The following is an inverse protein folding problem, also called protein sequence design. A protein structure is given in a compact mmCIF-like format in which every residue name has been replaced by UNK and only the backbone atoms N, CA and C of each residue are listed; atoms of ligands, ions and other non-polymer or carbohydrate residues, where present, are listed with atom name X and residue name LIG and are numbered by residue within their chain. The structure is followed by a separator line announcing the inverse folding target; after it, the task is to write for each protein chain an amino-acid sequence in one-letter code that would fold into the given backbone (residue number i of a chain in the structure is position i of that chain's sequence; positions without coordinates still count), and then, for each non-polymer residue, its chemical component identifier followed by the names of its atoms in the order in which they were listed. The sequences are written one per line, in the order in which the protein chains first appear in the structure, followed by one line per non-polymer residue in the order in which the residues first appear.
data_IF_898520152269
#
_entry.id   IF_898520152269
#
_cell.length_a   1.000
_cell.length_b   1.000
_cell.length_c   1.000
_cell.angle_alpha   90.00
_cell.angle_beta   90.00
_cell.angle_gamma   90.00
#
_symmetry.space_group_name_H-M   'P 1'
#
loop_
_entity.id
_entity.type
_entity.pdbx_description
1 polymer ?
#
# COMPACT_ATOMS: atom_id res chain seq x y z
N UNK A 1 -40.65 12.23 22.50
CA UNK A 1 -40.86 11.65 20.94
C UNK A 1 -41.76 11.71 20.17
N UNK A 2 -42.10 13.06 19.58
CA UNK A 2 -42.69 13.15 18.46
C UNK A 2 -42.43 13.87 17.21
N UNK A 3 -40.79 14.44 17.33
CA UNK A 3 -40.66 14.98 16.11
C UNK A 3 -40.13 14.22 15.40
N UNK A 4 -39.58 12.65 15.45
CA UNK A 4 -39.09 12.03 14.50
C UNK A 4 -39.65 10.75 13.78
N UNK A 5 -41.08 11.02 13.68
CA UNK A 5 -42.10 10.08 13.09
C UNK A 5 -42.45 10.37 11.58
N UNK A 6 -42.47 12.65 12.01
CA UNK A 6 -43.26 13.61 10.47
C UNK A 6 -42.17 12.80 9.60
N UNK A 7 -40.84 12.67 9.39
CA UNK A 7 -39.87 12.43 8.32
C UNK A 7 -40.07 11.28 7.75
N UNK A 8 -40.36 10.09 8.49
CA UNK A 8 -40.77 8.92 7.78
C UNK A 8 -41.60 9.06 6.93
N UNK A 9 -43.20 9.90 7.15
CA UNK A 9 -43.85 10.16 6.54
C UNK A 9 -44.43 10.57 5.17
N UNK A 10 -42.81 11.27 4.71
CA UNK A 10 -42.59 11.74 3.56
C UNK A 10 -42.01 11.36 2.10
N UNK A 11 -41.44 10.16 3.07
CA UNK A 11 -40.57 9.69 1.82
C UNK A 11 -41.27 8.56 0.81
N UNK A 12 -42.52 8.50 1.39
CA UNK A 12 -43.65 7.09 1.10
C UNK A 12 -44.63 7.77 -0.22
N UNK A 13 -44.50 8.95 -0.56
CA UNK A 13 -44.95 9.66 -1.62
C UNK A 13 -44.38 10.08 -2.71
N UNK A 14 -43.55 9.64 -3.61
CA UNK A 14 -42.96 9.64 -5.04
C UNK A 14 -42.26 8.77 -5.84
N UNK A 15 -43.53 7.96 -5.54
CA UNK A 15 -43.30 6.70 -6.89
C UNK A 15 -44.57 7.75 -8.35
N UNK A 16 -43.87 7.50 -9.33
CA UNK A 16 -44.48 7.85 -10.71
C UNK A 16 -44.20 6.67 -11.59
N UNK A 17 -45.57 6.00 -11.42
CA UNK A 17 -46.03 4.67 -12.54
C UNK A 17 -45.79 5.53 -13.97
N UNK A 18 -45.15 4.56 -14.86
CA UNK A 18 -44.77 4.85 -16.05
C UNK A 18 -44.81 3.28 -16.88
N UNK A 19 -45.67 2.94 -18.14
CA UNK A 19 -46.37 2.04 -18.55
C UNK A 19 -45.33 1.16 -19.80
N UNK A 20 -45.66 -0.05 -19.49
CA UNK A 20 -45.30 -0.52 -20.66
C UNK A 20 -46.09 -0.34 -21.99
N UNK A 21 -45.22 -0.65 -23.06
CA UNK A 21 -45.57 -1.03 -24.43
C UNK A 21 -44.95 -0.45 -25.59
N UNK A 22 -43.81 -2.03 -26.44
CA UNK A 22 -43.74 -1.39 -27.76
C UNK A 22 -44.18 -2.70 -28.45
N UNK A 23 -45.29 -2.61 -29.34
CA UNK A 23 -45.89 -3.75 -30.21
C UNK A 23 -44.57 -4.39 -31.13
N UNK A 24 -44.64 -5.40 -31.48
CA UNK A 24 -44.00 -5.94 -32.69
C UNK A 24 -44.70 -5.70 -34.09
N UNK A 25 -43.67 -5.71 -35.18
CA UNK A 25 -44.96 -5.71 -36.74
C UNK A 25 -44.24 -4.31 -37.33
N UNK A 26 -43.03 -5.38 -38.59
CA UNK A 26 -43.19 -4.74 -40.24
C UNK A 26 -42.52 -3.88 -40.31
N UNK A 27 -41.70 -4.32 -41.46
CA UNK A 27 -40.74 -3.71 -42.66
C UNK A 27 -41.68 -2.46 -43.40
N UNK A 28 -40.87 -1.89 -43.98
CA UNK A 28 -40.22 -2.01 -45.14
C UNK A 28 -38.94 -1.28 -45.99
N UNK A 29 -38.16 -1.75 -46.91
CA UNK A 29 -36.83 -1.67 -47.70
C UNK A 29 -37.43 0.00 -48.67
N UNK A 30 -35.85 0.10 -48.79
CA UNK A 30 -35.61 0.80 -50.11
C UNK A 30 -33.79 1.51 -49.60
N UNK A 31 -32.76 0.32 -50.87
CA UNK A 31 -32.68 0.97 -52.49
C UNK A 31 -31.45 2.09 -51.75
N UNK A 32 -30.25 2.09 -52.25
CA UNK A 32 -29.24 1.83 -53.26
C UNK A 32 -27.97 1.99 -52.96
N UNK A 33 -26.76 2.09 -53.70
CA UNK A 33 -25.90 1.01 -53.86
C UNK A 33 -24.33 1.33 -53.32
N UNK A 34 -23.49 0.45 -53.57
CA UNK A 34 -21.81 0.72 -54.04
C UNK A 34 -21.37 -0.54 -54.68
N UNK A 35 -20.85 -0.89 -55.99
CA UNK A 35 -20.22 -2.13 -55.98
C UNK A 35 -18.62 -2.51 -55.84
N UNK A 36 -18.90 -4.01 -55.69
CA UNK A 36 -17.26 -4.21 -56.03
C UNK A 36 -17.58 -5.68 -56.84
N UNK A 37 -16.78 -5.09 -57.80
CA UNK A 37 -16.43 -6.50 -59.07
C UNK A 37 -15.44 -7.03 -58.54
N UNK A 38 -15.90 -8.65 -58.84
CA UNK A 38 -14.61 -9.44 -58.55
C UNK A 38 -14.05 -9.60 -60.26
N UNK A 39 -13.01 -10.47 -60.48
CA UNK A 39 -12.59 -10.92 -61.29
C UNK A 39 -12.05 -12.26 -60.83
N UNK A 40 -12.69 -13.39 -61.35
CA UNK A 40 -12.48 -14.62 -61.07
C UNK A 40 -11.23 -15.37 -62.22
N UNK A 41 -9.78 -15.47 -61.72
CA UNK A 41 -9.05 -16.45 -62.35
C UNK A 41 -8.22 -17.23 -61.38
N UNK A 42 -8.45 -18.52 -62.49
CA UNK A 42 -7.95 -19.43 -61.37
C UNK A 42 -6.34 -20.05 -60.76
N UNK A 43 -5.46 -20.36 -60.29
CA UNK A 43 -4.41 -20.88 -60.25
C UNK A 43 -4.10 -22.37 -59.68
N UNK A 44 -4.08 -23.44 -60.56
CA UNK A 44 -3.65 -24.32 -59.77
C UNK A 44 -2.72 -24.81 -58.62
N UNK A 45 -3.13 -25.73 -57.64
CA UNK A 45 -2.13 -26.50 -56.74
C UNK A 45 -1.22 -27.38 -57.40
N UNK A 46 -0.11 -26.64 -56.93
CA UNK A 46 1.14 -27.59 -57.07
C UNK A 46 0.88 -28.19 -55.50
N UNK A 47 1.71 -29.30 -55.74
CA UNK A 47 1.71 -30.01 -54.38
C UNK A 47 3.46 -29.70 -53.62
N UNK A 48 4.05 -29.08 -52.75
CA UNK A 48 5.20 -29.28 -52.63
C UNK A 48 5.07 -29.27 -50.65
N UNK A 49 5.62 -30.38 -50.37
CA UNK A 49 6.09 -30.91 -48.51
C UNK A 49 6.85 -29.47 -47.96
N UNK A 50 6.66 -29.20 -47.14
CA UNK A 50 7.70 -29.20 -46.40
C UNK A 50 6.79 -29.23 -44.57
N UNK A 51 7.35 -30.32 -44.11
CA UNK A 51 6.75 -29.87 -42.56
C UNK A 51 7.92 -28.81 -41.82
N UNK A 52 7.60 -28.14 -41.57
CA UNK A 52 8.49 -27.16 -40.40
C UNK A 52 7.67 -27.06 -38.73
N UNK A 53 7.69 -27.74 -38.39
CA UNK A 53 8.16 -27.98 -36.82
C UNK A 53 8.21 -26.73 -36.32
N UNK A 54 7.21 -25.57 -36.34
CA UNK A 54 7.45 -24.07 -35.29
C UNK A 54 6.81 -24.99 -33.88
N UNK A 55 7.58 -25.11 -33.22
CA UNK A 55 8.11 -24.97 -31.39
C UNK A 55 7.61 -23.17 -31.10
N UNK A 56 6.41 -24.01 -31.29
CA UNK A 56 5.91 -22.33 -30.20
C UNK A 56 5.97 -22.54 -28.74
N UNK A 57 7.19 -22.21 -28.43
CA UNK A 57 7.37 -21.92 -26.98
C UNK A 57 6.82 -21.43 -26.31
N UNK A 58 4.61 -21.43 -26.02
CA UNK A 58 4.11 -20.94 -25.13
C UNK A 58 5.09 -21.12 -24.21
N UNK A 59 5.53 -19.75 -23.55
CA UNK A 59 6.27 -19.37 -22.21
C UNK A 59 5.41 -19.42 -21.57
N UNK A 60 4.45 -20.39 -21.05
CA UNK A 60 3.17 -20.41 -20.07
C UNK A 60 3.81 -19.82 -18.83
N UNK A 61 3.14 -18.52 -18.50
CA UNK A 61 3.15 -17.95 -17.03
C UNK A 61 3.66 -19.17 -15.99
N UNK A 62 4.53 -18.95 -14.79
CA UNK A 62 4.01 -20.59 -14.00
C UNK A 62 2.68 -19.82 -13.43
N UNK A 63 1.78 -21.21 -13.52
CA UNK A 63 0.65 -21.50 -12.82
C UNK A 63 1.11 -21.06 -11.80
N UNK A 64 0.54 -19.94 -10.52
CA UNK A 64 0.96 -19.71 -9.02
C UNK A 64 -0.16 -20.45 -8.54
N UNK A 65 -0.03 -21.61 -8.28
CA UNK A 65 -0.80 -22.43 -7.14
C UNK A 65 -0.65 -21.54 -5.71
N UNK A 66 -1.96 -21.08 -5.49
CA UNK A 66 -2.14 -20.33 -4.02
C UNK A 66 -1.80 -19.08 -4.29
N UNK A 67 -2.53 -18.25 -5.40
CA UNK A 67 -2.57 -16.95 -5.13
C UNK A 67 -1.99 -15.91 -3.56
N UNK A 68 -1.71 -16.42 -2.76
CA UNK A 68 -0.94 -15.81 -1.35
C UNK A 68 -0.29 -14.78 -1.51
N UNK A 69 -0.94 -13.86 -0.39
CA UNK A 69 -0.21 -12.61 -0.19
C UNK A 69 1.36 -12.52 -0.09
N UNK A 70 2.22 -12.33 -0.39
CA UNK A 70 3.22 -12.72 -0.20
C UNK A 70 4.59 -11.57 0.87
N UNK A 71 3.31 -10.99 0.99
CA UNK A 71 3.79 -10.07 2.44
C UNK A 71 3.77 -10.84 3.86
N UNK A 72 5.08 -10.99 4.27
CA UNK A 72 5.05 -11.86 5.96
C UNK A 72 4.45 -10.79 7.10
N UNK A 73 3.49 -11.25 7.82
CA UNK A 73 2.69 -10.99 8.58
C UNK A 73 2.80 -11.20 10.38
N UNK A 74 3.91 -12.40 10.47
CA UNK A 74 4.28 -13.04 11.26
C UNK A 74 5.01 -12.41 12.79
N UNK A 75 5.71 -11.64 11.92
CA UNK A 75 6.56 -10.59 13.04
C UNK A 75 5.98 -9.34 14.04
N UNK A 76 4.43 -8.93 13.76
CA UNK A 76 3.97 -7.98 14.32
C UNK A 76 3.65 -7.76 16.22
N UNK A 77 3.39 -7.08 16.77
CA UNK A 77 3.08 -7.29 18.07
C UNK A 77 1.10 -6.68 17.71
N UNK A 78 0.87 -7.91 17.59
CA UNK A 78 -0.52 -8.01 17.52
C UNK A 78 -1.56 -7.89 18.43
N UNK A 79 -0.80 -8.20 20.12
CA UNK A 79 -1.47 -7.69 21.37
C UNK A 79 -1.27 -6.26 21.16
N UNK A 80 -0.29 -5.50 21.24
CA UNK A 80 -0.83 -3.83 21.47
C UNK A 80 -1.37 -3.59 20.25
N UNK A 81 -1.08 -4.42 19.29
CA UNK A 81 -1.89 -3.46 17.88
C UNK A 81 -3.75 -3.94 18.00
N UNK A 82 -4.24 -4.71 18.88
CA UNK A 82 -5.36 -5.06 19.09
C UNK A 82 -6.07 -3.95 20.51
N UNK A 83 -5.19 -3.63 21.34
CA UNK A 83 -5.43 -2.75 21.94
C UNK A 83 -5.38 -1.45 22.01
N UNK A 84 -4.40 -0.94 21.08
CA UNK A 84 -4.94 0.46 20.37
C UNK A 84 -5.68 1.04 19.24
N UNK A 85 -5.93 -0.41 18.38
CA UNK A 85 -7.62 -0.76 17.99
C UNK A 85 -8.84 -0.88 18.43
N UNK A 86 -8.60 -1.14 19.64
CA UNK A 86 -10.16 -1.32 20.00
C UNK A 86 -10.51 -0.06 20.93
N UNK A 87 -9.57 0.69 21.12
CA UNK A 87 -10.16 2.53 21.92
C UNK A 87 -11.15 3.13 20.59
N UNK A 88 -11.85 3.29 20.80
CA UNK A 88 -12.93 4.44 20.29
C UNK A 88 -11.97 5.59 19.60
N UNK A 89 -11.37 5.89 20.84
CA UNK A 89 -10.04 7.41 20.21
C UNK A 89 -9.35 7.46 19.41
N UNK A 90 -8.81 5.62 19.10
CA UNK A 90 -7.67 5.05 18.77
C UNK A 90 -7.37 4.46 17.22
N UNK A 91 -8.32 5.21 16.84
CA UNK A 91 -8.69 4.83 14.95
C UNK A 91 -7.58 5.16 13.83
N UNK A 92 -6.80 6.53 14.52
CA UNK A 92 -6.01 7.28 13.44
C UNK A 92 -4.95 6.49 14.22
N UNK A 93 -4.50 5.90 15.24
CA UNK A 93 -3.63 5.40 16.00
C UNK A 93 -3.09 3.94 15.24
N UNK A 94 -4.21 3.52 15.37
CA UNK A 94 -4.63 1.76 14.59
C UNK A 94 -4.46 1.95 12.86
N UNK A 95 -4.50 2.88 12.62
CA UNK A 95 -4.32 3.34 10.89
C UNK A 95 -3.14 3.27 10.56
N UNK A 96 -2.22 3.81 11.52
CA UNK A 96 -0.75 4.14 11.61
C UNK A 96 0.04 2.69 11.64
N UNK A 97 0.04 1.97 13.21
CA UNK A 97 0.50 0.79 13.13
C UNK A 97 -0.08 -0.33 11.73
N UNK A 98 -1.26 -0.64 11.16
CA UNK A 98 -1.71 -1.01 9.63
C UNK A 98 -0.53 -0.59 8.73
N UNK A 99 -0.58 0.45 8.94
CA UNK A 99 0.35 0.81 7.46
C UNK A 99 1.51 0.40 7.88
N UNK A 100 2.45 0.89 9.08
CA UNK A 100 3.40 0.48 9.42
C UNK A 100 3.90 -1.11 9.13
N UNK A 101 3.00 -2.07 9.50
CA UNK A 101 2.93 -3.40 9.55
C UNK A 101 3.17 -3.61 8.07
N UNK A 102 2.05 -3.14 7.05
CA UNK A 102 1.82 -3.46 6.04
C UNK A 102 3.56 -2.84 5.22
N UNK A 103 3.79 -1.94 5.23
CA UNK A 103 5.12 -0.94 4.77
C UNK A 103 6.35 -1.88 4.95
N UNK A 104 6.62 -2.39 6.64
CA UNK A 104 7.73 -2.97 6.87
C UNK A 104 7.96 -4.27 5.95
N UNK A 105 6.61 -5.15 6.19
CA UNK A 105 6.61 -6.78 5.03
C UNK A 105 6.70 -6.25 3.97
N UNK A 106 6.44 -5.06 3.32
CA UNK A 106 6.87 -4.90 2.04
C UNK A 106 8.11 -4.47 1.61
N UNK A 107 9.05 -3.63 2.61
CA UNK A 107 10.07 -3.49 2.53
C UNK A 107 10.75 -4.71 2.74
N UNK A 108 10.57 -5.72 3.54
CA UNK A 108 11.19 -6.90 3.53
C UNK A 108 10.78 -7.85 2.21
N UNK A 109 9.76 -7.56 1.52
CA UNK A 109 9.74 -8.83 0.03
C UNK A 109 10.48 -7.52 -0.91
N UNK A 110 10.89 -6.03 -1.04
CA UNK A 110 11.31 -5.56 -1.54
C UNK A 110 12.81 -5.74 -1.54
N UNK A 111 13.39 -6.32 -0.11
CA UNK A 111 14.81 -6.45 -0.08
C UNK A 111 15.23 -8.08 -0.94
N UNK A 112 14.04 -8.63 -1.15
CA UNK A 112 14.35 -9.83 -2.01
C UNK A 112 13.86 -10.02 -3.62
N UNK A 113 12.91 -8.67 -3.82
CA UNK A 113 12.60 -8.96 -5.27
C UNK A 113 12.93 -7.55 -6.24
N UNK A 114 13.22 -6.59 -5.54
CA UNK A 114 13.48 -5.21 -5.74
C UNK A 114 12.09 -4.75 -6.28
N UNK A 115 11.12 -5.18 -5.88
CA UNK A 115 9.58 -4.23 -5.93
C UNK A 115 9.46 -3.67 -5.25
N UNK A 116 8.63 -2.47 -5.40
CA UNK A 116 8.12 -1.91 -4.13
C UNK A 116 7.06 -1.93 -3.53
N UNK A 117 6.50 -3.43 -3.96
CA UNK A 117 5.39 -3.58 -3.09
C UNK A 117 4.79 -4.55 -4.41
N UNK A 118 3.66 -5.35 -3.55
CA UNK A 118 2.51 -6.70 -4.15
C UNK A 118 2.49 -6.36 -5.47
N UNK A 119 2.49 -7.32 -6.72
CA UNK A 119 1.91 -7.01 -8.01
C UNK A 119 0.75 -6.73 -8.19
N UNK A 120 0.33 -6.17 -8.88
CA UNK A 120 -0.83 -5.45 -8.65
C UNK A 120 -2.06 -6.40 -9.49
N UNK A 121 -2.00 -7.92 -9.91
CA UNK A 121 -2.68 -8.50 -10.39
C UNK A 121 -2.86 -9.37 -9.22
N UNK A 122 -2.06 -9.04 -7.76
CA UNK A 122 -2.73 -10.18 -6.89
C UNK A 122 -2.89 -9.47 -5.50
N UNK A 123 -3.26 -8.03 -5.87
CA UNK A 123 -3.41 -6.96 -4.74
C UNK A 123 -4.37 -7.14 -4.18
N UNK A 124 -5.49 -7.35 -4.68
CA UNK A 124 -6.89 -7.52 -4.40
C UNK A 124 -7.29 -8.46 -3.33
N UNK A 125 -6.52 -9.33 -3.92
CA UNK A 125 -6.63 -10.94 -3.01
C UNK A 125 -5.59 -10.59 -1.77
N UNK A 126 -4.29 -10.09 -1.79
CA UNK A 126 -3.63 -9.78 -0.84
C UNK A 126 -3.92 -9.38 0.10
N UNK A 127 -4.72 -7.90 0.02
CA UNK A 127 -6.01 -7.03 0.96
C UNK A 127 -6.44 -7.75 1.56
N UNK A 128 -7.44 -8.71 1.22
CA UNK A 128 -8.10 -9.91 1.51
C UNK A 128 -7.15 -10.98 2.50
N UNK A 129 -6.50 -10.98 2.41
CA UNK A 129 -5.85 -11.85 3.12
C UNK A 129 -5.02 -11.19 4.01
N UNK A 130 -4.80 -10.01 4.15
CA UNK A 130 -4.29 -9.16 5.13
C UNK A 130 -5.50 -8.61 6.37
N UNK A 131 -6.59 -8.35 5.91
CA UNK A 131 -8.03 -8.10 6.46
C UNK A 131 -8.32 -9.12 7.31
N UNK A 132 -8.32 -10.47 6.84
CA UNK A 132 -8.43 -11.48 7.61
C UNK A 132 -7.65 -11.99 8.53
N UNK A 133 -6.03 -11.88 8.20
CA UNK A 133 -4.66 -12.11 8.73
C UNK A 133 -5.06 -10.77 10.30
N UNK A 134 -5.68 -9.88 10.39
CA UNK A 134 -6.13 -8.64 11.30
C UNK A 134 -6.93 -9.46 11.84
N UNK A 135 -7.99 -9.90 11.85
CA UNK A 135 -9.19 -10.46 12.40
C UNK A 135 -8.83 -11.34 13.20
N UNK A 136 -8.20 -12.14 12.56
CA UNK A 136 -7.58 -13.20 13.51
C UNK A 136 -6.78 -13.44 14.22
N UNK A 137 -5.91 -11.87 14.40
CA UNK A 137 -5.00 -11.76 15.22
C UNK A 137 -5.60 -10.55 16.63
N UNK A 138 -7.11 -10.65 16.24
CA UNK A 138 -7.78 -10.24 17.51
C UNK A 138 -8.30 -8.81 17.17
N UNK A 139 -7.55 -7.80 15.77
CA UNK A 139 -7.82 -6.45 15.45
C UNK A 139 -9.81 -6.53 14.88
N UNK A 140 -10.20 -5.58 15.28
CA UNK A 140 -11.78 -5.24 14.80
C UNK A 140 -12.09 -5.26 13.48
N UNK A 141 -12.52 -6.04 13.18
CA UNK A 141 -13.16 -6.16 11.63
C UNK A 141 -13.55 -5.32 10.76
N UNK A 142 -13.46 -4.45 11.09
CA UNK A 142 -14.48 -2.75 10.55
C UNK A 142 -12.71 -1.95 10.56
N UNK A 143 -11.69 -2.54 11.02
CA UNK A 143 -10.24 -1.75 10.69
C UNK A 143 -9.93 -1.81 9.57
N UNK A 144 -9.82 -2.40 8.47
CA UNK A 144 -9.44 -2.14 7.15
C UNK A 144 -10.14 -1.24 6.27
N UNK A 145 -11.43 -1.55 6.21
CA UNK A 145 -12.55 -0.42 6.10
C UNK A 145 -12.07 0.93 6.95
N UNK A 146 -12.35 1.25 7.98
CA UNK A 146 -12.16 2.72 8.29
C UNK A 146 -10.62 3.22 8.05
N UNK A 147 -9.84 2.17 7.90
CA UNK A 147 -8.30 2.46 7.56
C UNK A 147 -7.91 3.19 6.25
N UNK A 148 -9.05 2.14 5.54
CA UNK A 148 -8.89 2.48 3.79
C UNK A 148 -7.84 1.61 3.47
N UNK A 149 -7.87 0.04 3.81
CA UNK A 149 -6.98 -0.96 3.09
C UNK A 149 -7.41 -0.62 1.18
N UNK A 150 -5.92 -0.65 0.68
CA UNK A 150 -6.27 -0.80 -0.63
C UNK A 150 -6.88 0.60 -1.03
N UNK A 151 -7.28 1.72 -0.60
CA UNK A 151 -7.16 3.20 -0.92
C UNK A 151 -6.39 4.12 -0.43
N UNK A 152 -6.45 4.05 0.84
CA UNK A 152 -5.26 5.00 1.66
C UNK A 152 -3.91 4.43 2.29
N UNK A 153 -4.10 3.45 2.49
CA UNK A 153 -2.94 2.16 2.80
C UNK A 153 -3.06 1.13 1.27
N UNK A 154 -2.12 1.55 0.83
CA UNK A 154 -2.20 0.59 -0.65
C UNK A 154 -1.04 -0.54 -0.16
N UNK A 155 -0.81 -2.13 -0.87
CA UNK A 155 -0.16 -2.96 -0.82
C UNK A 155 0.84 -3.24 -1.76
N UNK A 156 0.20 -2.02 -2.99
CA UNK A 156 1.30 -2.36 -4.02
C UNK A 156 2.09 -0.42 -4.04
N UNK A 157 2.58 -0.23 -4.47
CA UNK A 157 3.21 0.87 -4.77
C UNK A 157 3.65 1.09 -6.09
N UNK A 158 3.44 2.76 -6.23
CA UNK A 158 3.93 2.77 -7.58
C UNK A 158 3.92 4.27 -7.28
N UNK A 159 5.01 5.08 -7.42
CA UNK A 159 5.45 6.87 -6.51
C UNK A 159 5.98 6.96 -8.57
N UNK A 160 4.82 8.07 -9.17
CA UNK A 160 5.09 8.95 -10.04
C UNK A 160 6.32 7.97 -11.24
N UNK A 161 4.97 6.74 -11.47
CA UNK A 161 5.62 5.68 -12.46
C UNK A 161 6.68 4.79 -12.09
N UNK A 162 7.28 5.23 -11.09
CA UNK A 162 8.49 3.97 -10.57
C UNK A 162 8.01 2.92 -9.84
N UNK A 163 8.53 2.10 -9.82
CA UNK A 163 7.95 0.67 -9.25
C UNK A 163 8.87 -0.32 -8.84
N UNK A 164 10.06 0.12 -8.65
CA UNK A 164 11.19 -0.52 -7.89
C UNK A 164 12.11 0.19 -7.31
N UNK A 165 12.42 -0.62 -5.96
CA UNK A 165 13.82 -0.02 -5.11
C UNK A 165 14.65 0.79 -5.92
N UNK A 166 15.11 0.09 -7.40
CA UNK A 166 16.32 0.74 -8.29
C UNK A 166 16.23 2.20 -8.53
N UNK A 167 14.60 2.18 -9.00
CA UNK A 167 14.26 3.37 -9.30
C UNK A 167 13.92 4.86 -8.31
N UNK A 168 13.28 4.20 -7.23
CA UNK A 168 13.37 5.14 -6.24
C UNK A 168 14.96 5.64 -5.89
N UNK A 169 15.95 4.68 -5.52
CA UNK A 169 16.75 5.30 -5.00
C UNK A 169 17.88 5.72 -6.35
N UNK A 170 17.44 5.69 -7.34
CA UNK A 170 18.24 6.49 -8.73
C UNK A 170 17.29 7.90 -8.97
N UNK A 171 16.52 8.13 -8.15
CA UNK A 171 15.66 9.38 -8.54
C UNK A 171 16.32 10.45 -7.68
N UNK A 172 16.11 11.86 -8.58
CA UNK A 172 16.94 12.85 -7.67
C UNK A 172 16.71 13.13 -6.30
N UNK A 173 17.67 13.88 -5.77
CA UNK A 173 17.24 13.82 -4.64
C UNK A 173 17.65 13.14 -3.24
N UNK A 174 16.79 11.16 -3.81
CA UNK A 174 16.92 10.34 -2.82
C UNK A 174 18.12 10.04 -2.11
N UNK A 175 19.47 10.29 -2.76
CA UNK A 175 20.43 10.25 -1.70
C UNK A 175 20.80 10.87 -0.46
N UNK A 176 19.77 12.39 -0.05
CA UNK A 176 19.98 13.25 0.88
C UNK A 176 18.76 12.33 2.18
N UNK A 177 17.48 11.84 1.49
CA UNK A 177 17.14 10.88 2.71
C UNK A 177 18.03 9.94 2.86
N UNK A 178 18.51 8.75 2.40
CA UNK A 178 19.40 7.60 2.73
C UNK A 178 20.61 7.91 3.37
N UNK A 179 21.33 9.00 3.25
CA UNK A 179 22.28 10.16 4.07
C UNK A 179 21.63 10.30 5.28
N UNK A 180 20.30 11.09 5.36
CA UNK A 180 20.01 11.65 6.45
C UNK A 180 18.92 10.40 7.47
N UNK A 181 18.61 8.95 7.17
CA UNK A 181 18.25 8.21 7.66
C UNK A 181 19.50 7.09 7.59
N UNK A 182 20.66 7.26 7.68
CA UNK A 182 21.87 6.17 7.92
C UNK A 182 22.26 5.58 9.31
N UNK A 183 21.62 6.48 10.06
CA UNK A 183 21.70 6.46 11.65
C UNK A 183 21.30 5.94 12.23
N UNK A 184 20.81 5.13 13.20
CA UNK A 184 19.92 4.44 14.32
C UNK A 184 19.01 5.81 14.47
N UNK A 185 17.99 5.71 14.24
CA UNK A 185 16.89 6.28 14.70
C UNK A 185 15.87 6.48 15.82
N UNK A 186 16.62 5.98 17.12
CA UNK A 186 16.34 5.56 18.41
C UNK A 186 16.27 7.03 19.23
N UNK A 187 17.20 8.05 18.58
CA UNK A 187 16.60 9.87 19.00
C UNK A 187 15.44 10.63 18.44
N UNK A 188 14.84 11.32 18.65
CA UNK A 188 14.06 12.44 18.01
C UNK A 188 14.80 12.81 17.25
N UNK A 189 16.08 13.77 17.46
CA UNK A 189 17.00 14.56 16.19
C UNK A 189 16.96 13.80 15.25
N UNK A 190 17.70 12.38 14.90
CA UNK A 190 18.39 11.50 14.16
C UNK A 190 16.44 11.41 13.40
N UNK A 191 15.81 10.36 14.11
CA UNK A 191 14.61 10.90 13.17
C UNK A 191 13.85 11.93 12.76
N UNK A 192 13.76 12.98 13.64
CA UNK A 192 13.11 14.37 13.09
C UNK A 192 14.07 14.67 11.49
N UNK A 193 15.20 14.48 11.33
CA UNK A 193 16.26 14.95 10.13
C UNK A 193 16.01 13.89 9.12
N UNK A 194 15.70 12.59 9.52
CA UNK A 194 15.05 11.32 8.58
C UNK A 194 14.21 12.45 7.89
N UNK A 195 12.88 12.32 8.56
CA UNK A 195 11.74 12.83 8.08
C UNK A 195 11.59 14.07 7.03
N UNK A 196 12.15 15.00 8.04
CA UNK A 196 12.15 16.45 7.03
C UNK A 196 13.15 15.77 5.62
N UNK A 197 14.05 14.94 5.48
CA UNK A 197 14.74 15.10 4.47
C UNK A 197 13.47 14.37 3.44
N UNK A 198 13.31 13.07 4.10
CA UNK A 198 12.11 12.39 2.96
C UNK A 198 11.17 13.44 2.47
N UNK A 199 10.69 13.76 3.56
CA UNK A 199 9.29 15.33 3.52
C UNK A 199 9.36 16.00 2.10
N UNK A 200 10.83 16.41 1.72
CA UNK A 200 11.55 17.09 1.38
C UNK A 200 11.49 16.57 -0.21
N UNK A 201 12.57 15.73 -0.04
CA UNK A 201 12.14 14.58 -1.56
C UNK A 201 11.13 14.42 -2.04
N UNK A 202 9.49 14.04 -1.18
CA UNK A 202 8.60 13.58 -1.76
C UNK A 202 8.10 15.22 -2.40
N UNK A 203 8.10 16.21 -2.07
CA UNK A 203 7.45 17.64 -1.83
C UNK A 203 8.10 17.75 -3.46
N UNK A 204 9.44 17.67 -3.95
CA UNK A 204 10.20 18.18 -4.69
C UNK A 204 9.78 17.27 -5.97
N UNK A 205 9.59 15.71 -5.58
CA UNK A 205 9.10 14.63 -6.77
C UNK A 205 7.70 14.49 -7.27
N UNK A 206 6.96 15.17 -6.56
CA UNK A 206 5.15 14.61 -6.30
C UNK A 206 4.64 16.30 -6.66
N UNK A 207 5.53 17.26 -6.39
CA UNK A 207 4.77 18.57 -6.60
C UNK A 207 3.23 19.05 -5.95
N UNK A 208 2.21 19.20 -6.66
CA UNK A 208 1.12 19.45 -6.42
C UNK A 208 0.27 17.93 -6.73
N UNK A 209 -0.02 17.52 -5.69
CA UNK A 209 -0.69 15.85 -6.55
C UNK A 209 -1.73 15.70 -4.96
N UNK A 210 -2.95 14.93 -5.69
CA UNK A 210 -3.55 14.56 -4.36
C UNK A 210 -3.18 13.81 -3.01
N UNK A 211 -3.22 13.63 -2.00
CA UNK A 211 -3.06 13.09 -1.10
C UNK A 211 -2.94 11.78 -1.01
N UNK A 212 -3.52 11.04 -1.65
CA UNK A 212 -3.27 9.42 -1.68
C UNK A 212 -2.04 9.33 -2.72
N UNK A 213 -1.42 9.94 -3.27
CA UNK A 213 -0.17 9.78 -4.23
C UNK A 213 0.83 10.34 -2.97
N UNK A 214 0.77 11.19 -2.77
CA UNK A 214 1.68 11.43 -1.68
C UNK A 214 2.06 10.57 -0.80
N UNK A 215 0.79 9.94 -0.25
CA UNK A 215 1.05 8.87 0.92
C UNK A 215 1.66 7.44 0.32
N UNK A 216 1.10 7.10 -0.87
CA UNK A 216 2.00 6.20 -1.70
C UNK A 216 3.44 6.77 -2.01
N UNK A 217 3.75 7.48 -2.28
CA UNK A 217 5.20 7.81 -2.44
C UNK A 217 6.03 7.90 -1.41
N UNK A 218 5.37 8.75 0.05
CA UNK A 218 6.10 8.35 0.83
C UNK A 218 6.30 7.07 1.07
N UNK A 219 5.12 6.16 1.32
CA UNK A 219 5.54 4.67 1.87
C UNK A 219 5.97 3.97 0.73
N UNK A 220 6.43 4.23 -0.35
CA UNK A 220 7.47 3.60 -1.18
C UNK A 220 8.56 3.89 -0.91
N UNK A 221 9.03 5.19 -0.99
CA UNK A 221 10.12 5.80 -0.17
C UNK A 221 10.87 5.22 0.89
N UNK A 222 9.92 5.08 1.84
CA UNK A 222 10.09 4.30 3.10
C UNK A 222 10.59 2.78 2.73
N UNK A 223 9.77 2.17 1.95
CA UNK A 223 9.95 0.69 1.51
C UNK A 223 12.15 0.73 0.71
N UNK A 224 11.62 1.36 -0.36
CA UNK A 224 13.15 1.60 -0.90
C UNK A 224 14.48 1.85 0.02
N UNK A 225 13.78 2.71 0.68
CA UNK A 225 14.92 2.64 1.98
C UNK A 225 15.42 1.61 2.68
N UNK A 226 14.53 1.18 3.47
CA UNK A 226 14.39 0.07 5.04
C UNK A 226 14.62 -0.93 4.29
N UNK A 227 14.67 -1.73 2.45
CA UNK A 227 14.51 -2.86 1.88
C UNK A 227 16.23 -2.75 2.08
N UNK A 228 16.84 -1.82 1.91
CA UNK A 228 18.59 -2.09 1.45
C UNK A 228 19.02 -2.48 2.67
N UNK A 229 18.66 -2.89 3.67
CA UNK A 229 18.77 -3.62 5.02
C UNK A 229 20.15 -3.15 5.51
N UNK A 230 20.45 -2.47 5.59
CA UNK A 230 21.51 -1.28 6.33
C UNK A 230 21.11 -0.75 7.38
N UNK A 231 20.18 -1.12 8.13
CA UNK A 231 19.94 -0.47 9.23
C UNK A 231 18.32 -1.20 9.90
N UNK A 232 17.99 -1.50 11.31
CA UNK A 232 16.78 -2.08 11.46
C UNK A 232 15.17 -1.55 10.79
N UNK A 233 14.91 -1.77 10.04
CA UNK A 233 13.20 -1.98 9.61
C UNK A 233 12.55 -1.25 10.64
N UNK A 234 12.04 -2.17 11.64
CA UNK A 234 11.10 -1.85 12.52
C UNK A 234 11.69 -0.28 12.76
N UNK A 235 12.68 -0.37 13.27
CA UNK A 235 12.78 0.69 14.37
C UNK A 235 13.17 2.17 13.16
N UNK A 236 13.47 2.23 12.00
CA UNK A 236 12.99 2.96 11.20
C UNK A 236 11.47 3.14 10.84
N UNK A 237 10.54 2.21 10.89
CA UNK A 237 9.08 2.38 10.68
C UNK A 237 8.52 2.82 11.98
N UNK A 238 9.40 3.21 13.07
CA UNK A 238 8.65 3.14 14.25
C UNK A 238 8.97 5.09 14.16
N UNK A 239 9.88 5.09 14.04
CA UNK A 239 10.28 7.05 13.55
C UNK A 239 8.92 7.05 12.66
N UNK A 240 9.32 6.40 11.29
CA UNK A 240 8.60 6.73 10.02
C UNK A 240 7.01 7.10 10.05
N UNK A 241 6.22 6.09 10.86
CA UNK A 241 5.07 6.06 11.14
C UNK A 241 4.80 6.53 12.58
N UNK A 242 5.55 6.69 13.17
CA UNK A 242 5.78 7.56 14.79
C UNK A 242 4.61 6.37 15.84
N UNK A 243 4.96 5.23 15.36
CA UNK A 243 4.35 3.90 16.45
C UNK A 243 5.50 3.00 17.07
N UNK A 244 5.25 2.77 18.22
CA UNK A 244 6.26 2.06 19.24
C UNK A 244 5.79 0.45 19.48
N UNK A 245 6.71 0.00 19.38
CA UNK A 245 6.58 -2.25 19.93
C UNK A 245 6.13 -2.28 18.69
N UNK A 246 6.28 -2.25 17.51
CA UNK A 246 6.04 -2.73 16.54
C UNK A 246 6.05 -3.91 16.32
N UNK A 247 7.40 -4.68 16.96
CA UNK A 247 7.60 -6.30 17.03
C UNK A 247 7.28 -6.54 17.81
N UNK A 248 7.16 -8.06 18.26
CA UNK A 248 6.69 -8.99 19.79
C UNK A 248 8.09 -9.32 19.88
N UNK A 249 9.21 -9.14 19.21
CA UNK A 249 10.79 -9.88 19.54
C UNK A 249 11.48 -8.29 20.41
N UNK A 250 10.86 -6.81 19.88
CA UNK A 250 11.09 -5.90 20.85
C UNK A 250 10.63 -5.94 22.41
N UNK A 251 9.87 -6.46 23.18
CA UNK A 251 9.07 -6.65 24.37
C UNK A 251 10.34 -6.89 25.30
N UNK A 252 10.94 -7.81 24.95
CA UNK A 252 12.25 -8.22 25.99
C UNK A 252 13.38 -7.15 26.46
N UNK A 253 13.80 -6.30 25.97
CA UNK A 253 14.48 -5.35 26.03
C UNK A 253 14.00 -3.93 26.64
N UNK A 254 12.93 -4.28 27.65
CA UNK A 254 12.77 -3.31 28.29
C UNK A 254 14.04 -3.53 29.35
N UNK A 255 14.76 -2.90 29.77
CA UNK A 255 15.64 -3.03 31.08
C UNK A 255 15.12 -2.22 32.03
N UNK A 256 14.83 -2.92 33.20
CA UNK A 256 14.29 -2.96 34.47
C UNK A 256 14.26 -1.58 34.98
N UNK A 257 13.10 -1.28 35.67
CA UNK A 257 12.99 0.12 35.85
C UNK A 257 13.79 0.86 36.73
N UNK A 258 15.29 -0.12 37.74
CA UNK A 258 15.74 -0.06 38.45
C UNK A 258 17.01 0.87 38.38
N UNK A 259 17.66 1.10 37.14
CA UNK A 259 18.84 1.66 37.43
C UNK A 259 18.42 3.24 36.61
N UNK A 260 17.61 4.07 36.25
CA UNK A 260 17.13 4.96 36.64
C UNK A 260 17.93 6.41 37.54
N UNK A 261 18.29 5.44 38.59
CA UNK A 261 18.85 6.30 39.84
C UNK A 261 20.28 6.51 39.61
N UNK A 262 21.04 6.41 38.34
CA UNK A 262 22.73 7.00 37.92
C UNK A 262 22.87 7.87 37.17
N UNK A 263 21.75 8.69 36.92
CA UNK A 263 22.62 10.01 35.77
C UNK A 263 21.61 11.18 36.63
N UNK A 264 21.60 11.10 38.03
CA UNK A 264 21.64 12.49 38.66
C UNK A 264 23.28 12.86 38.55
N UNK A 265 23.76 13.33 37.73
CA UNK A 265 24.62 14.29 38.13
C UNK A 265 24.58 15.44 38.29
N UNK A 266 24.30 16.12 39.24
CA UNK A 266 24.33 17.43 39.37
C UNK A 266 25.64 18.31 39.31
N UNK A 267 25.16 19.24 37.87
CA UNK A 267 26.31 20.28 37.51
C UNK A 267 25.73 21.46 37.90
N UNK A 268 26.60 21.65 39.61
CA UNK A 268 26.14 22.52 40.20
C UNK A 268 27.48 23.93 39.70
N UNK A 269 26.93 25.19 39.06
CA UNK A 269 27.61 25.94 39.11
C UNK A 269 28.11 26.61 39.71
N UNK A 270 29.41 27.17 40.15
CA UNK A 270 29.98 28.01 41.21
C UNK A 270 30.08 29.39 40.38
N UNK A 271 29.92 30.42 41.28
CA UNK A 271 30.00 31.85 41.02
C UNK A 271 31.11 32.14 42.52
N UNK A 272 31.65 32.69 42.52
CA UNK A 272 32.98 33.51 43.46
C UNK A 272 32.24 34.56 44.05
N UNK A 273 31.90 35.01 45.32
CA UNK A 273 32.48 35.61 46.68
C UNK A 273 33.66 35.82 47.53
N UNK A 274 34.88 35.82 47.42
CA UNK A 274 35.71 36.27 48.50
C UNK A 274 36.96 36.63 48.02
#
# INVERSE_FOLDING_TARGET
MRRRLLALLLVVAALPLLPAAIAAGLLPTLAVPFGFSWPATGVRYGVAESVGLMKFLIHSPPLYGSTKCPLDLSWPNYELMASVCSDENGHSKCCRYINAIIAVSSAMYANTTGILGVPAEISDACIGNISDTLVSKGILPTAASFCGLGIKIQVSYQCIGMTTVLQMLQSPNFSDVTRSCATLLSDDVSCKRCLNSGLSYLRHLVGEQDNVTLNTCRDAAFVAFASQGNISTVDTASCFFSVQGLSALQVHSIVPRDLQLMCSVDIASDPEEQ
#
